data_IF_946342282292
#
_entry.id   IF_946342282292
#
_cell.length_a   1.000
_cell.length_b   1.000
_cell.length_c   1.000
_cell.angle_alpha   90.00
_cell.angle_beta   90.00
_cell.angle_gamma   90.00
#
_symmetry.space_group_name_H-M   'P 1'
#
loop_
_entity.id
_entity.type
_entity.pdbx_description
1 polymer ?
#
# COMPACT_ATOMS: atom_id res chain seq x y z
N UNK A 1 -14.89 20.02 -14.96
CA UNK A 1 -13.87 20.01 -14.75
C UNK A 1 -13.27 20.40 -13.39
N UNK A 2 -11.95 20.01 -13.14
CA UNK A 2 -11.55 19.65 -11.77
C UNK A 2 -11.36 21.27 -10.99
N UNK A 3 -11.79 21.35 -10.02
CA UNK A 3 -11.56 22.50 -8.96
C UNK A 3 -10.49 22.31 -8.54
N UNK A 4 -9.73 23.56 -9.28
CA UNK A 4 -7.93 23.47 -8.55
C UNK A 4 -8.14 25.21 -7.85
N UNK A 5 -7.68 24.88 -6.80
CA UNK A 5 -7.36 25.42 -5.59
C UNK A 5 -5.87 26.25 -5.57
N UNK A 6 -5.82 27.40 -6.27
CA UNK A 6 -4.47 28.25 -5.72
C UNK A 6 -3.92 28.72 -4.64
N UNK A 7 -2.90 28.55 -4.26
CA UNK A 7 -2.53 28.99 -2.97
C UNK A 7 -1.23 29.68 -3.55
N UNK A 8 -0.96 31.09 -2.69
CA UNK A 8 0.51 31.56 -2.63
C UNK A 8 1.12 31.27 -1.70
N UNK A 9 2.73 31.16 -2.46
CA UNK A 9 3.22 31.31 -1.84
C UNK A 9 4.43 32.10 -0.62
N UNK A 10 4.47 32.65 0.49
CA UNK A 10 4.45 32.89 1.72
C UNK A 10 5.93 33.46 1.49
N UNK A 11 6.87 33.03 0.53
CA UNK A 11 8.59 33.19 0.49
C UNK A 11 8.54 34.15 -0.23
N UNK A 12 7.98 33.97 -1.61
CA UNK A 12 8.03 34.72 -3.14
C UNK A 12 6.53 35.39 -4.11
N UNK A 13 5.85 34.81 -3.25
CA UNK A 13 4.26 35.30 -3.81
C UNK A 13 4.24 35.47 -5.30
N UNK A 14 4.87 34.49 -6.02
CA UNK A 14 4.62 34.25 -7.78
C UNK A 14 3.57 34.32 -7.88
N UNK A 15 2.95 35.37 -9.02
CA UNK A 15 2.24 34.54 -9.71
C UNK A 15 2.24 33.09 -10.91
N UNK A 16 0.99 33.00 -11.47
CA UNK A 16 1.24 31.96 -12.72
C UNK A 16 1.51 32.89 -13.77
N UNK A 17 3.07 32.02 -14.22
CA UNK A 17 3.70 32.80 -15.63
C UNK A 17 4.59 31.42 -16.08
N UNK A 18 4.61 31.56 -17.02
CA UNK A 18 5.47 30.46 -18.11
C UNK A 18 6.98 30.54 -17.33
N UNK A 19 7.25 31.36 -16.63
CA UNK A 19 9.10 31.57 -16.35
C UNK A 19 9.10 31.25 -14.69
N UNK A 20 7.41 30.55 -13.73
CA UNK A 20 7.55 29.88 -12.64
C UNK A 20 7.16 28.92 -12.52
N UNK A 21 8.10 27.98 -11.47
CA UNK A 21 7.52 27.15 -11.20
C UNK A 21 6.58 26.47 -10.86
N UNK A 22 5.57 25.55 -11.00
CA UNK A 22 3.86 25.36 -10.29
C UNK A 22 4.37 23.85 -9.69
N UNK A 23 3.90 23.85 -8.66
CA UNK A 23 3.59 22.87 -7.84
C UNK A 23 2.58 22.61 -8.10
N UNK A 24 1.85 20.87 -7.83
CA UNK A 24 1.04 20.73 -7.81
C UNK A 24 0.45 19.62 -6.96
N UNK A 25 -0.89 19.67 -6.56
CA UNK A 25 -0.76 18.41 -5.58
C UNK A 25 -2.27 17.94 -5.33
N UNK A 26 -2.69 16.64 -5.82
CA UNK A 26 -3.94 16.38 -5.49
C UNK A 26 -4.77 15.62 -4.76
N UNK A 27 -5.25 16.54 -3.92
CA UNK A 27 -5.70 16.64 -2.61
C UNK A 27 -6.62 15.21 -2.44
N UNK A 28 -7.24 14.53 -1.16
CA UNK A 28 -8.32 13.24 -0.53
C UNK A 28 -9.65 13.84 -1.41
N UNK A 29 -9.94 14.95 -1.67
CA UNK A 29 -11.62 15.38 -2.23
C UNK A 29 -11.45 15.73 -3.14
N UNK A 30 -10.69 15.13 -4.27
CA UNK A 30 -9.86 15.46 -5.92
C UNK A 30 -9.94 16.61 -6.18
N UNK A 31 -9.79 17.96 -5.40
CA UNK A 31 -9.21 19.42 -5.70
C UNK A 31 -7.64 18.94 -5.60
N UNK A 32 -7.20 19.92 -6.97
CA UNK A 32 -6.11 20.23 -6.73
C UNK A 32 -5.66 21.83 -6.58
N UNK A 33 -4.46 21.52 -5.32
CA UNK A 33 -3.74 22.42 -4.95
C UNK A 33 -2.89 22.62 -5.56
N UNK A 34 -2.76 23.83 -6.37
CA UNK A 34 -1.43 24.09 -6.93
C UNK A 34 -0.75 25.88 -6.20
N UNK A 35 0.53 25.83 -5.99
CA UNK A 35 1.49 27.07 -5.60
C UNK A 35 2.45 27.12 -6.73
N UNK A 36 2.80 28.55 -7.15
CA UNK A 36 3.73 29.32 -7.80
C UNK A 36 4.77 29.73 -7.06
N UNK A 37 5.87 30.10 -8.26
CA UNK A 37 7.27 29.80 -7.43
C UNK A 37 8.30 30.03 -8.32
N UNK A 38 9.07 32.06 -7.63
CA UNK A 38 10.38 32.12 -8.60
C UNK A 38 10.95 30.85 -8.63
N UNK A 39 11.90 30.93 -9.77
CA UNK A 39 13.80 30.13 -9.58
C UNK A 39 14.60 30.56 -8.30
N UNK A 40 14.21 31.16 -7.12
CA UNK A 40 15.56 31.98 -6.64
C UNK A 40 14.43 31.88 -5.41
N UNK A 41 13.31 31.18 -5.29
CA UNK A 41 12.55 31.16 -4.02
C UNK A 41 13.04 30.15 -3.13
N UNK A 42 12.98 30.29 -1.73
CA UNK A 42 13.40 29.10 -0.57
C UNK A 42 12.69 27.69 -0.56
N UNK A 43 11.72 28.25 -0.79
CA UNK A 43 10.52 27.05 -0.33
C UNK A 43 10.62 26.06 -2.13
N UNK A 44 10.94 27.03 -2.61
CA UNK A 44 10.74 25.89 -3.76
C UNK A 44 12.09 25.20 -3.80
N UNK A 45 13.21 25.89 -3.61
CA UNK A 45 14.81 24.94 -2.83
C UNK A 45 14.47 23.89 -2.27
N UNK A 46 13.53 24.39 -0.88
CA UNK A 46 13.61 23.47 -0.15
C UNK A 46 12.33 21.79 -0.46
N UNK A 47 11.55 22.18 -1.07
CA UNK A 47 10.48 21.22 -1.67
C UNK A 47 12.00 20.26 -2.55
N UNK A 48 12.45 21.00 -3.83
CA UNK A 48 13.14 19.61 -4.73
C UNK A 48 13.73 19.11 -3.46
N UNK A 49 14.55 19.05 -2.88
CA UNK A 49 15.83 18.57 -1.30
C UNK A 49 14.95 17.00 -0.88
N UNK A 50 13.66 17.72 -0.70
CA UNK A 50 13.02 17.24 -0.04
C UNK A 50 12.06 15.75 -1.00
N UNK A 51 11.66 15.90 -2.22
CA UNK A 51 11.34 15.49 -3.40
C UNK A 51 12.68 14.52 -3.88
N UNK A 52 13.68 14.93 -4.24
CA UNK A 52 15.17 14.24 -4.06
C UNK A 52 15.13 13.24 -3.17
N UNK A 53 15.32 13.61 -2.07
CA UNK A 53 15.73 12.62 -0.97
C UNK A 53 14.56 11.53 -0.51
N UNK A 54 12.99 11.85 -1.11
CA UNK A 54 12.25 11.20 -0.48
C UNK A 54 12.38 10.36 -1.95
N UNK A 55 12.50 10.42 -3.26
CA UNK A 55 12.72 9.67 -3.91
C UNK A 55 14.14 8.56 -3.66
N UNK A 56 15.03 9.07 -3.51
CA UNK A 56 16.02 8.01 -3.16
C UNK A 56 16.06 7.31 -2.20
N UNK A 57 15.28 7.53 -0.94
CA UNK A 57 15.11 6.64 0.27
C UNK A 57 13.87 5.88 -0.51
N UNK A 58 12.83 5.89 -0.91
CA UNK A 58 12.34 4.62 -1.79
C UNK A 58 13.01 4.27 -2.79
N UNK A 59 13.51 4.66 -3.53
CA UNK A 59 14.32 3.32 -4.24
C UNK A 59 15.94 2.60 -3.25
N UNK A 60 15.98 3.21 -2.25
CA UNK A 60 17.13 2.46 -1.64
C UNK A 60 16.26 1.31 -0.50
N UNK A 61 15.04 1.73 -0.25
CA UNK A 61 13.82 0.45 0.40
C UNK A 61 13.43 -0.17 -0.87
N UNK A 62 13.10 -0.04 -1.57
CA UNK A 62 12.54 -1.08 -2.99
C UNK A 62 14.12 -1.70 -3.25
N UNK A 63 15.39 -1.55 -3.91
CA UNK A 63 16.56 -1.73 -3.56
C UNK A 63 16.52 -2.53 -2.71
N UNK A 64 17.04 -2.69 -1.32
CA UNK A 64 16.71 -3.75 -0.36
C UNK A 64 16.02 -4.42 0.06
N UNK A 65 14.43 -4.29 -0.31
CA UNK A 65 13.51 -5.39 0.06
C UNK A 65 13.65 -6.24 -1.29
N UNK A 66 14.13 -5.99 -2.69
CA UNK A 66 14.42 -7.05 -3.71
C UNK A 66 15.87 -8.18 -3.44
N UNK A 67 16.71 -7.48 -2.68
CA UNK A 67 17.93 -7.98 -1.64
C UNK A 67 17.36 -9.26 -0.75
N UNK A 68 16.83 -8.89 -0.59
CA UNK A 68 16.39 -9.61 1.53
C UNK A 68 15.66 -9.86 1.21
N UNK A 69 14.72 -10.16 -0.05
CA UNK A 69 13.16 -10.81 0.14
C UNK A 69 12.99 -12.24 -0.07
N UNK A 70 14.07 -12.52 -0.98
CA UNK A 70 14.14 -13.91 -1.33
C UNK A 70 14.71 -14.87 -0.70
N UNK A 71 15.84 -14.75 0.25
CA UNK A 71 16.36 -14.91 1.60
C UNK A 71 15.52 -15.00 2.71
N UNK A 72 14.87 -13.99 2.80
CA UNK A 72 13.60 -13.87 4.22
C UNK A 72 12.34 -14.61 3.59
N UNK A 73 12.10 -14.91 2.21
CA UNK A 73 11.19 -16.10 1.44
C UNK A 73 11.18 -17.64 2.03
N UNK A 74 12.60 -17.94 1.97
CA UNK A 74 13.39 -19.11 1.91
C UNK A 74 13.34 -19.60 3.49
N UNK A 75 13.58 -19.13 4.60
CA UNK A 75 13.37 -19.04 5.93
C UNK A 75 12.09 -19.10 6.52
N UNK A 76 10.91 -18.52 5.82
CA UNK A 76 9.44 -18.77 6.24
C UNK A 76 9.47 -19.96 5.93
N UNK A 77 9.97 -20.23 4.35
CA UNK A 77 9.26 -21.47 3.88
C UNK A 77 9.83 -22.74 4.23
N UNK A 78 11.10 -22.34 4.85
CA UNK A 78 11.59 -23.71 5.81
C UNK A 78 10.99 -23.70 7.45
N UNK A 79 10.80 -22.38 8.25
CA UNK A 79 10.05 -22.40 9.27
C UNK A 79 8.72 -23.11 9.45
N UNK A 80 8.01 -22.76 8.06
CA UNK A 80 6.56 -23.40 8.07
C UNK A 80 6.73 -24.94 7.49
N UNK A 81 7.33 -25.28 7.00
CA UNK A 81 7.86 -26.55 6.87
C UNK A 81 7.93 -27.69 8.55
N UNK A 82 8.97 -27.21 9.17
CA UNK A 82 8.96 -27.67 10.09
C UNK A 82 8.23 -27.65 11.53
N UNK A 83 6.58 -27.01 10.83
CA UNK A 83 5.87 -27.52 12.01
C UNK A 83 5.17 -28.63 11.57
N UNK A 84 4.19 -29.61 12.86
CA UNK A 84 3.95 -30.54 12.56
C UNK A 84 2.45 -30.07 12.05
N UNK A 85 2.37 -31.08 11.34
CA UNK A 85 0.94 -31.19 10.18
C UNK A 85 -0.22 -31.60 10.99
N UNK A 86 -1.72 -30.69 11.19
CA UNK A 86 -2.78 -30.94 11.41
C UNK A 86 -2.87 -30.56 13.23
N UNK A 87 -2.06 -29.08 12.97
CA UNK A 87 -1.50 -28.09 14.15
C UNK A 87 -2.76 -27.29 13.93
N UNK A 88 -3.96 -26.63 14.96
CA UNK A 88 -5.18 -25.52 14.55
C UNK A 88 -4.36 -24.59 14.14
N UNK A 89 -3.27 -24.17 13.59
CA UNK A 89 -2.21 -23.44 13.24
C UNK A 89 -2.44 -23.63 11.52
N UNK A 90 -1.87 -24.69 11.33
CA UNK A 90 -2.23 -25.04 9.88
C UNK A 90 -2.93 -24.06 8.78
N UNK A 91 -4.05 -23.80 9.41
CA UNK A 91 -4.64 -22.29 8.05
C UNK A 91 -3.99 -21.86 8.01
N UNK A 92 -3.51 -20.61 9.17
CA UNK A 92 -2.42 -20.06 8.95
C UNK A 92 -1.38 -19.53 8.23
N UNK A 93 -0.49 -20.60 8.17
CA UNK A 93 0.54 -21.31 7.89
C UNK A 93 0.48 -21.33 6.55
N UNK A 94 -0.37 -22.18 5.66
CA UNK A 94 -0.47 -22.45 4.65
C UNK A 94 -1.31 -20.51 3.96
N UNK A 95 -2.16 -20.10 4.35
CA UNK A 95 -2.65 -18.53 3.80
C UNK A 95 -1.33 -17.84 3.48
N UNK A 96 -0.53 -17.61 4.68
CA UNK A 96 0.68 -16.86 4.80
C UNK A 96 1.98 -17.44 3.60
N UNK A 97 2.00 -18.55 3.79
CA UNK A 97 3.17 -19.50 2.65
C UNK A 97 3.10 -19.29 1.28
N UNK A 98 1.62 -18.98 0.59
CA UNK A 98 0.99 -18.86 -0.20
C UNK A 98 0.77 -17.08 -0.68
N UNK A 99 0.32 -16.67 0.45
CA UNK A 99 0.44 -15.10 0.14
C UNK A 99 1.79 -14.70 -0.20
N UNK A 100 3.04 -15.13 0.67
CA UNK A 100 4.77 -14.77 0.42
C UNK A 100 4.81 -15.20 -1.26
N UNK A 101 4.34 -16.61 -1.84
CA UNK A 101 4.76 -16.86 -2.47
C UNK A 101 3.80 -16.04 -3.91
N UNK A 102 2.63 -15.84 -3.85
CA UNK A 102 2.35 -14.87 -4.38
C UNK A 102 2.85 -13.72 -4.85
N UNK A 103 3.48 -13.14 -3.66
CA UNK A 103 4.50 -11.78 -3.90
C UNK A 103 5.90 -11.77 -4.14
N UNK A 104 5.82 -13.55 -4.52
CA UNK A 104 7.34 -13.55 -5.10
C UNK A 104 7.67 -13.73 -6.55
N UNK A 105 5.99 -14.16 -6.86
CA UNK A 105 5.68 -14.40 -8.39
C UNK A 105 5.11 -13.40 -9.27
N UNK A 106 5.07 -12.00 -8.43
CA UNK A 106 4.80 -10.62 -9.12
C UNK A 106 6.05 -9.58 -9.28
N UNK A 107 5.30 -8.66 -10.07
CA UNK A 107 6.60 -7.73 -9.96
C UNK A 107 5.94 -6.48 -9.37
N UNK A 108 5.32 -6.48 -7.90
CA UNK A 108 4.85 -5.46 -8.05
C UNK A 108 4.05 -5.63 -6.30
N UNK A 109 2.86 -5.26 -5.73
CA UNK A 109 1.78 -6.07 -4.76
C UNK A 109 0.78 -7.30 -5.15
N UNK A 110 0.86 -8.07 -4.07
CA UNK A 110 -0.47 -8.62 -4.39
C UNK A 110 -1.43 -7.93 -4.03
N UNK A 111 -2.30 -7.84 -5.35
CA UNK A 111 -3.91 -7.29 -5.57
C UNK A 111 -4.91 -7.96 -4.46
N UNK A 112 -5.96 -6.91 -4.59
CA UNK A 112 -6.95 -7.23 -3.69
C UNK A 112 -7.09 -8.88 -3.86
N UNK A 113 -8.04 -8.56 -4.74
CA UNK A 113 -8.74 -10.32 -4.88
C UNK A 113 -7.91 -11.26 -4.89
N UNK A 114 -6.80 -11.46 -5.28
CA UNK A 114 -5.78 -12.07 -5.06
C UNK A 114 -5.74 -12.97 -3.41
N UNK A 115 -6.17 -11.44 -2.80
CA UNK A 115 -5.52 -11.79 -1.13
C UNK A 115 -7.17 -12.05 -0.88
N UNK A 116 -8.24 -12.19 -0.96
CA UNK A 116 -9.34 -12.37 -0.99
C UNK A 116 -9.70 -13.80 -1.58
N UNK A 117 -9.06 -13.85 -2.46
CA UNK A 117 -9.17 -15.86 -3.14
C UNK A 117 -8.09 -16.42 -1.77
N UNK A 118 -6.72 -16.03 -1.32
CA UNK A 118 -6.07 -17.22 -0.53
C UNK A 118 -6.81 -17.28 0.54
N UNK A 119 -7.46 -15.66 0.92
CA UNK A 119 -8.16 -15.44 2.77
C UNK A 119 -9.42 -17.06 2.85
N UNK A 120 -10.31 -16.55 1.64
CA UNK A 120 -11.49 -17.62 1.59
C UNK A 120 -11.38 -18.90 1.78
N UNK A 121 -10.36 -19.25 0.67
CA UNK A 121 -9.98 -20.88 0.59
C UNK A 121 -9.14 -21.68 1.91
N UNK A 122 -8.89 -20.77 2.85
CA UNK A 122 -7.93 -21.15 4.16
C UNK A 122 -9.28 -20.73 5.68
N UNK A 123 -9.88 -19.68 4.90
CA UNK A 123 -11.05 -19.87 6.05
C UNK A 123 -12.67 -19.22 5.46
N UNK A 124 -12.68 -20.54 4.94
CA UNK A 124 -14.02 -20.94 4.58
C UNK A 124 -15.38 -19.86 5.84
N UNK A 125 -16.16 -19.06 4.88
CA UNK A 125 -17.23 -18.84 5.88
C UNK A 125 -18.25 -19.65 6.91
N UNK A 126 -18.10 -19.76 7.75
CA UNK A 126 -19.36 -20.93 8.62
C UNK A 126 -20.90 -21.00 7.85
N UNK A 127 -20.82 -22.10 7.57
CA UNK A 127 -22.21 -22.20 6.66
C UNK A 127 -23.09 -22.30 7.87
N UNK A 128 -24.28 -21.89 7.51
CA UNK A 128 -25.54 -21.44 8.55
C UNK A 128 -25.79 -22.94 8.99
N UNK A 129 -25.61 -23.94 9.88
CA UNK A 129 -26.02 -24.86 10.55
C UNK A 129 -27.31 -24.99 10.43
N UNK A 130 -28.15 -25.93 10.11
CA UNK A 130 -29.46 -26.34 9.59
C UNK A 130 -30.63 -26.49 10.53
N UNK A 131 -29.48 -27.11 12.24
CA UNK A 131 -29.79 -27.52 13.55
C UNK A 131 -30.31 -26.00 14.04
N UNK A 132 -30.19 -24.87 13.67
CA UNK A 132 -30.73 -23.81 14.50
C UNK A 132 -31.60 -23.01 13.80
N UNK A 133 -32.69 -23.80 13.23
CA UNK A 133 -34.01 -23.64 12.55
C UNK A 133 -34.87 -24.41 12.96
N UNK A 134 -35.30 -24.36 14.31
CA UNK A 134 -36.07 -25.22 14.85
C UNK A 134 -36.11 -25.03 16.22
N UNK A 135 -36.71 -23.64 16.61
CA UNK A 135 -37.44 -23.78 18.40
C UNK A 135 -38.46 -23.04 17.72
N UNK A 136 -39.57 -22.93 17.44
CA UNK A 136 -40.79 -22.04 17.52
C UNK A 136 -41.13 -21.57 19.22
N UNK A 137 -41.30 -20.35 18.83
CA UNK A 137 -41.74 -19.31 19.97
C UNK A 137 -42.90 -20.68 21.11
N UNK A 138 -42.70 -21.16 22.02
CA UNK A 138 -43.62 -21.54 22.66
C UNK A 138 -44.73 -20.15 23.04
N UNK A 139 -46.42 -20.58 22.73
CA UNK A 139 -47.16 -19.56 23.77
C UNK A 139 -48.28 -20.66 23.82
#
# INVERSE_FOLDING_TARGET
MTDTERIDCADCHALPSSDNARIAHVKTSGVISETWHTSDCPALAIWWINMEEGSKRVREQDAWAKDVFPAAHERLRRAAAAQPAGTAAQPFIDALSELVQAQADTTGFVVLHRWAEILERHFPPELPNPDHIAEPPHR
#
